data_IF_460018125865
#
_entry.id   IF_460018125865
#
_cell.length_a   1.000
_cell.length_b   1.000
_cell.length_c   1.000
_cell.angle_alpha   90.00
_cell.angle_beta   90.00
_cell.angle_gamma   90.00
#
_symmetry.space_group_name_H-M   'P 1'
#
loop_
_entity.id
_entity.type
_entity.pdbx_description
1 polymer ?
#
# COMPACT_ATOMS: atom_id res chain seq x y z
N UNK A 1 -32.49 18.73 -19.77
CA UNK A 1 -30.93 19.67 -18.86
C UNK A 1 -31.18 19.14 -18.06
N UNK A 2 -30.02 18.20 -17.22
CA UNK A 2 -30.02 18.09 -16.04
C UNK A 2 -29.35 19.14 -14.91
N UNK A 3 -30.16 18.54 -13.57
CA UNK A 3 -29.49 19.66 -12.59
C UNK A 3 -28.16 19.61 -11.86
N UNK A 4 -27.25 20.24 -12.43
CA UNK A 4 -26.23 20.56 -11.55
C UNK A 4 -26.14 19.84 -10.51
N UNK A 5 -25.76 18.99 -9.37
CA UNK A 5 -26.11 19.12 -8.27
C UNK A 5 -24.79 19.39 -7.79
N UNK A 6 -24.36 19.75 -6.51
CA UNK A 6 -23.54 20.80 -6.02
C UNK A 6 -22.56 19.43 -5.35
N UNK A 7 -21.33 19.48 -5.55
CA UNK A 7 -20.02 18.50 -5.41
C UNK A 7 -20.43 18.08 -3.76
N UNK A 8 -20.38 16.64 -3.29
CA UNK A 8 -20.69 16.62 -1.76
C UNK A 8 -19.47 17.18 -0.73
N UNK A 9 -18.01 17.52 -1.41
CA UNK A 9 -17.20 17.77 -0.91
C UNK A 9 -16.29 19.26 -1.05
N UNK A 10 -16.42 19.65 0.24
CA UNK A 10 -16.39 20.99 0.70
C UNK A 10 -15.09 21.49 1.50
N UNK A 11 -14.52 22.25 0.54
CA UNK A 11 -13.29 22.65 1.32
C UNK A 11 -13.49 23.68 2.62
N UNK A 12 -13.03 23.43 3.81
CA UNK A 12 -12.43 24.06 4.86
C UNK A 12 -11.22 24.86 5.29
N UNK A 13 -9.88 24.38 4.28
CA UNK A 13 -8.69 25.02 4.61
C UNK A 13 -8.19 23.89 5.05
N UNK A 14 -8.83 22.94 5.31
CA UNK A 14 -8.07 21.38 6.37
C UNK A 14 -7.34 20.56 5.36
N UNK A 15 -8.71 20.31 4.28
CA UNK A 15 -7.77 19.29 3.25
C UNK A 15 -6.80 20.30 2.18
N UNK A 16 -5.88 19.49 1.57
CA UNK A 16 -5.01 19.66 0.12
C UNK A 16 -5.98 20.26 -0.70
N UNK A 17 -5.52 21.24 -1.29
CA UNK A 17 -6.65 22.33 -2.46
C UNK A 17 -6.33 22.04 -3.53
N UNK A 18 -5.66 21.19 -3.89
CA UNK A 18 -4.72 20.61 -4.98
C UNK A 18 -6.05 19.59 -5.22
N UNK A 19 -6.22 19.05 -4.67
CA UNK A 19 -6.74 17.50 -4.42
C UNK A 19 -8.59 18.08 -4.57
N UNK A 20 -8.78 19.08 -3.79
CA UNK A 20 -10.27 19.98 -3.95
C UNK A 20 -10.33 19.93 -5.25
N UNK A 21 -9.66 20.99 -5.86
CA UNK A 21 -9.52 21.14 -7.21
C UNK A 21 -9.33 20.35 -8.32
N UNK A 22 -8.75 19.13 -8.02
CA UNK A 22 -8.84 18.10 -8.96
C UNK A 22 -10.28 17.37 -8.94
N UNK A 23 -10.99 17.02 -7.52
CA UNK A 23 -11.99 16.63 -7.08
C UNK A 23 -13.16 17.36 -8.24
N UNK A 24 -13.15 18.75 -7.48
CA UNK A 24 -13.86 19.55 -8.80
C UNK A 24 -14.36 19.71 -9.91
N UNK A 25 -12.90 19.49 -10.28
CA UNK A 25 -13.00 19.51 -11.89
C UNK A 25 -13.71 17.98 -12.58
N UNK A 26 -13.13 16.70 -11.96
CA UNK A 26 -13.53 14.99 -11.90
C UNK A 26 -14.92 15.33 -12.09
N UNK A 27 -15.75 16.05 -11.01
CA UNK A 27 -17.27 15.76 -10.51
C UNK A 27 -18.14 16.97 -11.90
N UNK A 28 -17.20 18.18 -12.24
CA UNK A 28 -18.21 19.33 -13.14
C UNK A 28 -17.97 18.77 -14.48
N UNK A 29 -16.88 18.35 -15.10
CA UNK A 29 -16.56 17.22 -16.22
C UNK A 29 -17.61 16.44 -16.71
N UNK A 30 -18.65 15.85 -15.38
CA UNK A 30 -19.64 15.10 -15.61
C UNK A 30 -21.43 16.03 -15.84
N UNK A 31 -20.98 17.49 -15.75
CA UNK A 31 -22.42 17.77 -16.61
C UNK A 31 -22.21 18.96 -17.65
N UNK A 32 -20.87 19.56 -17.48
CA UNK A 32 -20.78 20.68 -18.56
C UNK A 32 -19.30 21.00 -18.86
N UNK A 33 -19.07 21.21 -20.08
CA UNK A 33 -17.46 21.73 -20.57
C UNK A 33 -17.59 23.54 -20.16
N UNK A 34 -18.47 23.89 -19.68
CA UNK A 34 -18.01 25.22 -19.56
C UNK A 34 -17.56 25.84 -18.40
N UNK A 35 -16.42 26.58 -18.63
CA UNK A 35 -15.27 27.34 -17.89
C UNK A 35 -16.44 28.50 -16.74
N UNK A 36 -17.27 28.74 -17.52
CA UNK A 36 -18.16 30.14 -16.89
C UNK A 36 -19.27 29.17 -15.97
N UNK A 37 -19.47 28.43 -16.11
CA UNK A 37 -20.37 27.84 -14.92
C UNK A 37 -19.32 26.91 -13.96
N UNK A 38 -18.11 26.36 -14.57
CA UNK A 38 -17.89 25.89 -13.52
C UNK A 38 -16.95 27.08 -11.86
N UNK A 39 -16.37 28.33 -12.52
CA UNK A 39 -16.55 29.39 -11.89
C UNK A 39 -17.59 29.90 -10.99
N UNK A 40 -18.98 29.15 -11.44
CA UNK A 40 -20.19 30.15 -10.97
C UNK A 40 -20.34 28.95 -9.39
N UNK A 41 -19.83 27.16 -10.17
CA UNK A 41 -20.08 26.42 -8.69
C UNK A 41 -19.17 26.59 -7.44
N UNK A 42 -17.83 26.91 -8.40
CA UNK A 42 -16.65 26.36 -7.14
C UNK A 42 -17.31 27.07 -5.91
N UNK A 43 -17.80 28.63 -5.64
CA UNK A 43 -17.66 29.51 -4.73
C UNK A 43 -18.45 28.46 -3.36
N UNK A 44 -19.58 27.84 -4.33
CA UNK A 44 -20.44 26.93 -3.29
C UNK A 44 -20.00 25.73 -2.41
N UNK A 45 -18.28 25.45 -2.94
CA UNK A 45 -17.65 24.21 -2.18
C UNK A 45 -16.86 24.75 -1.27
N UNK A 46 -16.65 26.01 -1.08
CA UNK A 46 -15.94 26.70 -0.11
C UNK A 46 -16.44 27.13 1.17
N UNK A 47 -15.96 26.78 2.30
CA UNK A 47 -16.43 27.20 4.04
C UNK A 47 -15.04 28.13 4.30
N UNK A 48 -15.72 28.98 5.44
CA UNK A 48 -14.70 29.38 6.13
C UNK A 48 -13.84 30.82 5.48
N UNK A 49 -13.03 30.45 5.47
CA UNK A 49 -11.79 31.51 5.18
C UNK A 49 -11.88 31.40 3.77
N UNK A 50 -11.75 30.29 2.89
CA UNK A 50 -11.74 30.07 1.55
C UNK A 50 -13.42 30.57 1.03
N UNK A 51 -14.35 30.42 1.67
CA UNK A 51 -15.79 31.23 1.14
C UNK A 51 -15.31 33.09 1.31
N UNK A 52 -14.42 33.39 2.32
CA UNK A 52 -14.37 34.54 2.50
C UNK A 52 -13.46 35.42 1.74
N UNK A 53 -12.40 34.27 1.27
CA UNK A 53 -11.29 34.67 0.38
C UNK A 53 -12.17 35.45 -1.26
N UNK A 54 -12.98 34.04 -1.80
CA UNK A 54 -13.36 34.00 -3.16
C UNK A 54 -14.62 35.68 -2.68
N UNK A 55 -15.21 35.89 -2.04
CA UNK A 55 -16.25 36.77 -2.20
C UNK A 55 -14.77 38.02 -2.08
N UNK A 56 -13.86 38.41 -1.86
CA UNK A 56 -13.03 39.24 -1.81
C UNK A 56 -11.86 39.03 -3.19
N UNK A 57 -12.40 38.78 -3.94
CA UNK A 57 -11.39 38.40 -5.34
C UNK A 57 -12.52 39.82 -6.80
N UNK A 58 -11.90 40.34 -7.22
CA UNK A 58 -11.65 41.95 -7.77
C UNK A 58 -12.81 40.99 -8.79
N UNK A 59 -13.92 42.54 -9.16
CA UNK A 59 -15.18 42.05 -9.99
C UNK A 59 -14.02 41.97 -11.51
N UNK A 60 -14.32 41.06 -12.50
CA UNK A 60 -13.98 41.08 -13.86
C UNK A 60 -12.08 40.46 -13.69
N UNK A 61 -11.70 39.89 -12.52
CA UNK A 61 -10.32 39.96 -12.56
C UNK A 61 -9.75 37.90 -13.05
N UNK A 62 -11.44 37.12 -13.21
CA UNK A 62 -10.86 35.88 -13.25
C UNK A 62 -12.11 36.24 -14.88
N UNK A 63 -11.20 35.27 -15.49
CA UNK A 63 -12.39 34.80 -17.13
C UNK A 63 -12.56 33.62 -17.35
N UNK A 64 -11.70 32.60 -16.65
CA UNK A 64 -11.52 30.89 -16.45
C UNK A 64 -11.34 30.10 -15.72
N UNK A 65 -11.77 28.89 -15.45
CA UNK A 65 -11.84 28.20 -14.07
C UNK A 65 -10.31 28.24 -13.98
N UNK A 66 -9.23 27.78 -15.18
CA UNK A 66 -7.86 27.60 -15.05
C UNK A 66 -7.24 28.85 -13.98
N UNK A 67 -7.65 30.41 -14.67
CA UNK A 67 -7.39 31.42 -13.89
C UNK A 67 -7.72 31.61 -12.18
N UNK A 68 -9.11 30.87 -11.80
CA UNK A 68 -9.48 30.82 -10.73
C UNK A 68 -9.07 29.64 -9.63
N UNK A 69 -8.07 28.75 -10.29
CA UNK A 69 -7.66 27.64 -9.60
C UNK A 69 -6.47 27.91 -9.24
N UNK A 70 -5.43 28.61 -10.40
CA UNK A 70 -4.28 29.54 -9.73
C UNK A 70 -4.26 30.48 -9.03
N UNK A 71 -5.31 31.15 -8.99
CA UNK A 71 -5.53 32.00 -8.07
C UNK A 71 -5.98 31.42 -6.60
N UNK A 72 -6.67 30.20 -6.65
CA UNK A 72 -7.03 29.60 -5.22
C UNK A 72 -6.42 29.33 -5.06
N UNK A 73 -5.27 27.96 -5.18
CA UNK A 73 -3.85 27.64 -4.96
C UNK A 73 -2.91 28.25 -4.77
N UNK A 74 -2.49 29.56 -5.26
CA UNK A 74 -1.15 30.39 -4.83
C UNK A 74 -1.90 31.07 -3.70
N UNK A 75 -3.38 31.18 -3.32
CA UNK A 75 -3.21 31.79 -1.86
C UNK A 75 -3.60 30.70 -0.70
N UNK A 76 -4.20 29.21 -0.86
CA UNK A 76 -4.62 28.08 0.16
C UNK A 76 -4.02 27.06 0.07
N UNK A 77 -2.32 27.69 -0.97
CA UNK A 77 -1.03 26.62 -0.91
C UNK A 77 -1.08 26.25 0.49
N UNK A 78 -1.51 24.77 0.92
CA UNK A 78 -0.75 23.97 2.02
C UNK A 78 0.55 23.73 2.11
N UNK A 79 1.48 24.12 2.80
CA UNK A 79 2.87 23.21 2.88
C UNK A 79 2.69 21.89 3.44
N UNK A 80 1.95 21.03 3.37
CA UNK A 80 1.51 20.08 3.60
C UNK A 80 0.45 19.17 2.50
N UNK A 81 1.24 17.86 1.58
CA UNK A 81 2.45 17.56 2.50
C UNK A 81 3.67 17.93 1.53
N UNK A 82 4.77 17.92 2.15
CA UNK A 82 6.26 18.21 1.39
C UNK A 82 5.99 16.85 0.68
N UNK A 83 6.53 16.97 -0.84
CA UNK A 83 5.99 15.86 -2.00
C UNK A 83 7.02 15.01 -1.45
N UNK A 84 6.10 13.49 -0.99
CA UNK A 84 7.22 12.31 -0.47
C UNK A 84 8.55 12.16 -0.79
N UNK A 85 9.50 12.78 -0.96
CA UNK A 85 10.67 12.14 -1.58
C UNK A 85 10.71 10.79 -1.46
N UNK A 86 11.54 10.21 -1.99
CA UNK A 86 12.22 8.13 -2.40
C UNK A 86 12.97 8.59 -1.10
N UNK A 87 13.51 9.39 -0.08
CA UNK A 87 14.60 9.51 0.69
C UNK A 87 13.94 9.13 1.42
N UNK A 88 12.85 9.27 1.68
CA UNK A 88 11.91 9.06 3.28
C UNK A 88 11.76 7.46 3.10
N UNK A 89 12.14 6.78 2.09
CA UNK A 89 11.52 5.46 2.30
C UNK A 89 12.61 4.90 2.90
N UNK A 90 13.73 5.50 3.01
CA UNK A 90 15.09 4.89 4.28
C UNK A 90 15.02 5.17 5.26
N UNK A 91 13.98 5.45 6.20
CA UNK A 91 13.51 5.57 7.70
C UNK A 91 12.60 4.43 7.30
N UNK A 92 11.99 3.42 6.77
CA UNK A 92 11.32 2.68 6.55
C UNK A 92 11.80 1.32 6.62
N UNK A 93 11.82 0.27 7.88
CA UNK A 93 12.29 -0.72 8.04
C UNK A 93 11.30 -1.94 8.71
N UNK A 94 11.96 -2.59 8.69
CA UNK A 94 11.13 -4.19 9.04
C UNK A 94 11.03 -4.23 10.77
N UNK A 95 10.06 -4.38 11.26
CA UNK A 95 10.02 -4.15 12.93
C UNK A 95 9.78 -5.20 13.62
N UNK A 96 10.32 -5.73 14.41
CA UNK A 96 10.96 -6.86 15.49
C UNK A 96 9.42 -7.70 15.42
N UNK A 97 9.94 -9.02 14.62
CA UNK A 97 9.14 -9.89 14.53
C UNK A 97 8.05 -9.57 13.63
N UNK A 98 8.07 -8.46 12.64
CA UNK A 98 7.28 -8.30 11.72
C UNK A 98 7.87 -9.64 10.46
N UNK A 99 6.49 -10.12 9.90
CA UNK A 99 6.45 -11.20 8.77
C UNK A 99 7.20 -10.59 7.63
N UNK A 100 8.37 -11.08 6.71
CA UNK A 100 8.32 -10.59 5.44
C UNK A 100 7.52 -9.84 4.68
N UNK A 101 6.15 -10.14 4.72
CA UNK A 101 5.18 -9.96 3.52
C UNK A 101 4.67 -8.95 4.36
N UNK A 102 4.41 -8.65 5.69
CA UNK A 102 3.81 -7.14 6.36
C UNK A 102 4.47 -6.24 5.79
N UNK A 103 6.27 -6.25 6.38
CA UNK A 103 6.75 -5.44 5.97
C UNK A 103 6.70 -4.87 4.47
N UNK A 104 6.47 -5.79 3.58
CA UNK A 104 6.65 -5.28 2.10
C UNK A 104 5.54 -5.03 1.49
N UNK A 105 4.17 -5.33 2.26
CA UNK A 105 3.15 -4.88 2.31
C UNK A 105 3.32 -2.93 2.44
N UNK A 106 3.66 -2.91 3.54
CA UNK A 106 3.73 -1.63 4.52
C UNK A 106 4.61 -0.80 3.44
N UNK A 107 5.64 -1.42 2.93
CA UNK A 107 6.66 -0.91 2.24
C UNK A 107 6.58 -0.02 1.04
N UNK A 108 5.47 -1.09 0.04
CA UNK A 108 4.95 -0.97 -1.21
C UNK A 108 3.76 0.22 -1.00
N UNK A 109 2.77 0.16 -0.27
CA UNK A 109 2.11 1.06 -0.16
C UNK A 109 2.56 2.35 0.27
N UNK A 110 3.11 2.86 1.06
CA UNK A 110 3.70 4.30 1.24
C UNK A 110 4.53 4.32 0.15
N UNK A 111 5.31 2.96 -0.69
CA UNK A 111 6.02 4.04 -1.89
C UNK A 111 5.04 4.11 -3.05
N UNK A 112 3.82 3.77 -3.12
CA UNK A 112 2.75 4.15 -4.47
C UNK A 112 2.17 5.99 -3.83
N UNK A 113 2.20 6.18 -2.24
CA UNK A 113 2.16 7.90 -2.25
C UNK A 113 3.43 8.63 -2.51
N UNK A 114 4.27 8.36 -3.47
CA UNK A 114 5.46 9.12 -4.03
C UNK A 114 5.06 9.19 -5.73
N UNK A 115 4.87 10.38 -5.77
CA UNK A 115 4.62 10.74 -7.11
C UNK A 115 5.79 10.58 -8.22
N UNK A 116 7.03 10.73 -7.57
CA UNK A 116 8.64 10.72 -8.85
C UNK A 116 9.33 9.79 -7.81
N UNK A 117 8.65 8.57 -7.46
CA UNK A 117 9.73 7.69 -7.00
C UNK A 117 10.97 6.92 -7.60
N UNK A 118 12.15 7.43 -7.07
CA UNK A 118 13.48 6.51 -8.01
C UNK A 118 13.14 4.95 -7.19
N UNK A 119 13.36 4.71 -8.52
CA UNK A 119 13.46 3.06 -8.36
C UNK A 119 14.60 2.65 -7.47
N UNK A 120 15.64 3.30 -8.31
CA UNK A 120 17.11 2.55 -7.41
C UNK A 120 16.89 2.88 -5.87
N UNK A 121 16.67 4.02 -5.55
CA UNK A 121 16.60 4.53 -4.28
C UNK A 121 15.23 3.79 -3.56
N UNK A 122 14.31 3.41 -3.81
CA UNK A 122 13.68 2.63 -3.38
C UNK A 122 13.81 1.36 -3.10
N UNK A 123 14.70 0.62 -4.36
CA UNK A 123 15.51 -0.63 -3.89
C UNK A 123 16.39 -0.53 -2.92
N UNK A 124 16.97 0.22 -3.03
CA UNK A 124 18.64 1.02 -1.53
C UNK A 124 17.67 0.33 -0.32
N UNK A 125 16.04 1.64 -0.30
CA UNK A 125 15.34 1.80 1.23
C UNK A 125 15.00 0.34 1.44
N UNK A 126 14.26 -0.44 0.57
CA UNK A 126 13.75 -1.60 0.79
C UNK A 126 14.59 -2.74 1.47
N UNK A 127 16.00 -3.02 0.67
CA UNK A 127 17.09 -3.69 1.04
C UNK A 127 17.62 -3.59 2.56
N UNK A 128 17.86 -1.94 2.29
CA UNK A 128 18.20 -1.45 3.97
C UNK A 128 18.04 -1.51 4.82
N UNK A 129 16.23 -1.79 5.23
CA UNK A 129 14.95 -1.53 6.28
C UNK A 129 14.95 -2.99 5.93
N UNK A 130 15.25 -4.11 5.72
CA UNK A 130 14.63 -5.87 5.95
C UNK A 130 15.66 -6.32 6.80
N UNK A 131 15.06 -6.80 7.64
CA UNK A 131 16.10 -7.84 8.67
C UNK A 131 17.04 -8.87 7.84
N UNK A 132 17.69 -9.75 8.32
CA UNK A 132 18.74 -10.28 7.79
C UNK A 132 17.74 -11.47 7.16
N UNK A 133 17.77 -11.67 6.23
CA UNK A 133 17.20 -13.34 5.64
C UNK A 133 17.70 -13.76 4.53
N UNK A 134 17.23 -15.24 3.99
CA UNK A 134 18.25 -15.74 2.46
C UNK A 134 17.58 -14.80 1.68
N UNK A 135 16.27 -14.14 1.41
CA UNK A 135 15.79 -13.25 0.44
C UNK A 135 16.94 -12.23 0.51
N UNK A 136 16.92 -11.47 1.39
CA UNK A 136 18.21 -10.38 1.72
C UNK A 136 19.95 -10.92 1.34
N UNK A 137 19.64 -11.81 1.58
CA UNK A 137 21.24 -12.01 0.70
C UNK A 137 20.80 -12.59 -0.79
N UNK A 138 19.87 -13.24 -1.33
CA UNK A 138 19.85 -13.37 -2.87
C UNK A 138 19.38 -11.90 -3.40
N UNK A 139 18.93 -10.95 -2.67
CA UNK A 139 18.78 -9.45 -3.61
C UNK A 139 20.09 -9.26 -3.69
N UNK A 140 20.90 -9.25 -2.36
CA UNK A 140 22.59 -8.53 -2.43
C UNK A 140 23.38 -8.98 -3.10
N UNK A 141 23.28 -10.49 -3.99
CA UNK A 141 23.73 -10.77 -5.22
C UNK A 141 23.71 -10.63 -6.76
N UNK A 142 21.83 -9.96 -6.37
CA UNK A 142 21.26 -9.55 -8.05
C UNK A 142 21.35 -7.82 -7.91
N UNK A 143 21.72 -7.69 -8.93
CA UNK A 143 21.62 -6.15 -9.30
C UNK A 143 19.96 -5.94 -9.97
N UNK A 144 18.88 -5.46 -8.90
CA UNK A 144 17.90 -5.02 -9.30
C UNK A 144 17.69 -3.72 -9.18
N UNK A 145 17.32 -2.68 -10.44
CA UNK A 145 17.31 -1.13 -10.15
C UNK A 145 15.86 -0.94 -10.63
N UNK A 146 14.53 -1.96 -10.18
CA UNK A 146 13.70 -1.74 -10.58
C UNK A 146 12.50 -1.93 -9.37
N UNK A 147 11.84 -1.34 -8.41
CA UNK A 147 11.07 -2.04 -7.18
C UNK A 147 9.99 -2.96 -7.74
N UNK A 148 9.53 -2.97 -8.81
CA UNK A 148 8.28 -3.87 -9.25
C UNK A 148 9.10 -5.30 -9.07
N UNK A 149 10.25 -5.46 -9.79
CA UNK A 149 10.20 -6.42 -9.94
C UNK A 149 11.32 -7.10 -8.76
N UNK A 150 11.59 -6.52 -8.09
CA UNK A 150 12.02 -7.10 -6.34
C UNK A 150 10.52 -7.54 -5.61
N UNK A 151 9.93 -6.64 -5.56
CA UNK A 151 8.07 -7.18 -5.10
C UNK A 151 7.84 -8.68 -5.85
N UNK A 152 7.90 -8.66 -7.30
CA UNK A 152 7.41 -9.62 -7.49
C UNK A 152 8.33 -11.02 -7.20
N UNK A 153 9.57 -10.51 -7.43
CA UNK A 153 10.26 -11.51 -7.10
C UNK A 153 10.02 -12.15 -5.13
N UNK A 154 10.04 -11.47 -4.92
CA UNK A 154 9.93 -11.64 -2.98
C UNK A 154 8.46 -12.49 -2.93
N UNK A 155 7.27 -12.04 -3.46
CA UNK A 155 6.30 -12.90 -4.05
C UNK A 155 6.22 -14.43 -4.67
N UNK A 156 7.68 -14.37 -5.27
CA UNK A 156 7.74 -15.91 -5.35
C UNK A 156 8.26 -16.74 -4.09
N UNK A 157 9.53 -15.77 -3.61
CA UNK A 157 10.01 -16.55 -2.62
C UNK A 157 9.07 -16.72 -1.55
N UNK A 158 7.90 -15.63 -1.17
CA UNK A 158 7.40 -16.05 0.18
C UNK A 158 6.24 -17.31 -0.13
N UNK A 159 5.71 -17.28 -1.58
CA UNK A 159 4.86 -18.32 -1.92
C UNK A 159 5.59 -19.76 -1.72
N UNK A 160 6.88 -19.44 -1.93
CA UNK A 160 7.82 -21.21 -2.06
C UNK A 160 8.24 -21.55 -0.46
N UNK A 161 8.54 -20.92 0.50
CA UNK A 161 8.90 -21.00 1.75
C UNK A 161 7.31 -21.71 1.99
N UNK A 162 6.37 -20.76 2.05
CA UNK A 162 4.56 -21.15 2.42
C UNK A 162 4.51 -22.32 2.22
N UNK A 163 4.78 -22.59 0.70
CA UNK A 163 4.77 -23.94 0.41
C UNK A 163 5.40 -25.44 1.15
N UNK A 164 6.61 -24.73 1.48
CA UNK A 164 7.73 -25.68 1.83
C UNK A 164 7.42 -25.95 3.42
N UNK A 165 7.06 -24.75 4.42
CA UNK A 165 6.63 -25.19 5.61
C UNK A 165 5.04 -26.24 5.30
N UNK A 166 4.29 -25.73 4.61
CA UNK A 166 2.92 -26.67 4.52
C UNK A 166 3.46 -28.50 4.29
N UNK A 167 4.49 -28.60 3.28
CA UNK A 167 4.68 -29.90 3.52
C UNK A 167 5.60 -30.80 4.19
N UNK A 168 6.38 -29.85 4.83
CA UNK A 168 6.94 -30.58 6.09
C UNK A 168 5.90 -30.69 7.50
N UNK A 169 4.87 -29.54 7.32
CA UNK A 169 3.86 -30.06 8.18
C UNK A 169 3.44 -31.53 8.24
N UNK A 170 2.44 -31.49 7.11
CA UNK A 170 1.92 -32.82 6.58
C UNK A 170 3.33 -33.81 6.62
N UNK A 171 4.57 -33.75 6.42
CA UNK A 171 5.18 -35.11 6.54
C UNK A 171 5.42 -35.08 8.38
N UNK A 172 5.74 -34.47 8.82
CA UNK A 172 5.55 -34.37 10.41
C UNK A 172 4.38 -35.18 11.11
N UNK A 173 2.93 -34.82 10.31
CA UNK A 173 2.01 -35.35 11.04
C UNK A 173 1.51 -36.59 10.17
N UNK A 174 2.30 -37.23 8.87
CA UNK A 174 2.44 -38.34 8.28
C UNK A 174 3.26 -39.66 9.16
N UNK A 175 4.10 -38.84 9.56
CA UNK A 175 5.84 -39.78 10.46
C UNK A 175 5.41 -40.09 11.49
N UNK A 176 3.63 -40.10 12.36
CA UNK A 176 3.46 -39.99 13.96
C UNK A 176 3.08 -41.50 13.78
N UNK A 177 2.67 -42.35 12.55
CA UNK A 177 1.63 -43.58 12.86
C UNK A 177 2.86 -44.30 12.60
N UNK A 178 3.53 -44.95 13.78
CA UNK A 178 4.30 -45.97 14.12
C UNK A 178 4.64 -47.42 13.60
N UNK A 179 5.42 -47.56 12.76
CA UNK A 179 5.88 -49.07 12.53
C UNK A 179 6.61 -49.95 13.71
N UNK A 180 5.83 -50.94 14.37
CA UNK A 180 6.39 -51.47 15.35
C UNK A 180 6.64 -52.89 15.00
N UNK A 181 7.83 -53.49 14.97
CA UNK A 181 8.14 -54.42 14.54
C UNK A 181 8.78 -55.26 15.91
N UNK A 182 8.31 -55.96 16.89
CA UNK A 182 8.64 -56.77 17.89
C UNK A 182 7.74 -57.96 18.19
N UNK A 183 7.89 -59.09 17.98
CA UNK A 183 7.61 -60.19 18.14
C UNK A 183 8.89 -60.83 18.66
N UNK A 184 9.25 -61.06 19.80
CA UNK A 184 10.03 -62.13 19.99
C UNK A 184 9.39 -63.05 21.10
N UNK A 185 9.32 -64.58 20.86
CA UNK A 185 9.03 -65.83 21.69
C UNK A 185 10.33 -66.08 22.53
N UNK A 186 9.97 -66.27 24.02
CA UNK A 186 10.79 -67.20 24.31
C UNK A 186 9.97 -68.22 25.49
N UNK A 187 9.88 -69.45 25.05
CA UNK A 187 10.55 -71.19 25.67
C UNK A 187 9.34 -71.40 26.79
N UNK A 188 8.92 -72.57 27.05
CA UNK A 188 8.98 -74.11 27.36
C UNK A 188 8.31 -74.08 28.90
N UNK A 189 7.39 -74.59 29.19
CA UNK A 189 7.02 -75.40 31.00
C UNK A 189 6.41 -76.80 30.29
N UNK A 190 6.71 -78.07 31.18
CA UNK A 190 6.12 -79.35 30.92
C UNK A 190 4.66 -79.09 32.01
N UNK A 191 4.17 -80.61 31.13
CA UNK A 191 3.34 -81.10 31.95
C UNK A 191 2.07 -81.58 31.67
N UNK A 192 1.00 -82.67 31.70
CA UNK A 192 1.23 -83.84 31.37
C UNK A 192 -0.20 -84.27 31.13
N UNK A 193 -0.13 -85.61 30.70
CA UNK A 193 -1.20 -86.63 30.91
C UNK A 193 -2.66 -86.89 30.34
N UNK A 194 -3.31 -87.26 29.39
CA UNK A 194 -4.19 -88.41 29.41
C UNK A 194 -5.90 -88.20 29.53
N UNK A 195 -6.71 -88.60 28.38
CA UNK A 195 -7.69 -89.39 28.76
C UNK A 195 -8.89 -89.05 29.02
N UNK A 196 -9.88 -88.35 28.87
CA UNK A 196 -11.12 -89.20 28.05
C UNK A 196 -11.71 -88.63 27.19
#
# INVERSE_FOLDING_TARGET
MEKIKIPTGRYDGTTDPEDHCTTFEQHMMLYTDSDAMWCKVFPSTLLGVAASWYKGIEAHSIYSFRQLQAAFLSRFVSKQKGKKSSGELMSFAQRDRDPLRDYLTRFNNESITIPNLQQEVAVLALMRGMQECEFKKYLSQKSYTNLGDVLHKANEYIRGDEMMKISNVVVATSGNAGYNPNYNNPQAGKGGNNFH
#
